data_IF_952796283539
#
_entry.id   IF_952796283539
#
_cell.length_a   1.000
_cell.length_b   1.000
_cell.length_c   1.000
_cell.angle_alpha   90.00
_cell.angle_beta   90.00
_cell.angle_gamma   90.00
#
_symmetry.space_group_name_H-M   'P 1'
#
loop_
_entity.id
_entity.type
_entity.pdbx_description
1 polymer ?
#
# COMPACT_ATOMS: atom_id res chain seq x y z
N UNK A 1 3.11 4.79 -15.51
CA UNK A 1 2.57 3.96 -14.87
C UNK A 1 1.35 4.32 -14.68
N UNK A 2 0.77 3.34 -15.01
CA UNK A 2 -0.91 3.02 -15.30
C UNK A 2 -1.54 3.23 -13.67
N UNK A 3 -2.57 4.27 -13.26
CA UNK A 3 -2.83 4.32 -12.10
C UNK A 3 -4.24 3.50 -11.93
N UNK A 4 -4.60 3.24 -10.46
CA UNK A 4 -5.61 2.19 -10.38
C UNK A 4 -6.27 2.68 -8.99
N UNK A 5 -7.43 2.06 -8.60
CA UNK A 5 -8.00 2.54 -7.56
C UNK A 5 -7.94 1.46 -6.69
N UNK A 6 -7.34 1.34 -5.35
CA UNK A 6 -7.49 0.76 -4.11
C UNK A 6 -8.43 0.50 -2.76
N UNK A 7 -9.65 0.31 -3.13
CA UNK A 7 -10.72 0.30 -2.34
C UNK A 7 -10.34 -0.63 -0.93
N UNK A 8 -10.39 0.41 -0.06
CA UNK A 8 -10.16 -0.13 1.20
C UNK A 8 -11.27 0.20 2.50
N UNK A 9 -11.47 -1.20 3.26
CA UNK A 9 -12.50 -1.18 4.23
C UNK A 9 -11.72 -0.61 5.38
N UNK A 10 -11.98 1.07 5.97
CA UNK A 10 -11.48 0.34 7.51
C UNK A 10 -11.99 1.61 8.40
N UNK A 11 -12.40 1.07 9.49
CA UNK A 11 -13.25 1.74 10.55
C UNK A 11 -14.79 1.77 10.18
N UNK A 12 -14.98 0.47 9.45
CA UNK A 12 -16.41 0.80 8.98
C UNK A 12 -16.72 1.49 7.87
N UNK A 13 -15.83 2.14 7.09
CA UNK A 13 -16.00 3.55 5.88
C UNK A 13 -14.79 2.53 4.82
N UNK A 14 -15.74 3.17 3.52
CA UNK A 14 -14.71 2.83 2.29
C UNK A 14 -14.13 3.48 1.68
N UNK A 15 -13.07 2.94 1.95
CA UNK A 15 -12.13 4.40 1.33
C UNK A 15 -11.34 4.18 -0.15
N UNK A 16 -11.12 4.99 -0.66
CA UNK A 16 -10.36 4.73 -1.90
C UNK A 16 -9.40 5.59 -2.00
N UNK A 17 -8.34 4.74 -2.77
CA UNK A 17 -6.41 5.84 -3.04
C UNK A 17 -6.15 5.20 -4.25
N UNK A 18 -5.31 6.23 -4.84
CA UNK A 18 -4.52 6.42 -5.68
C UNK A 18 -3.68 5.20 -5.65
N UNK A 19 -3.16 3.83 -6.65
CA UNK A 19 -2.42 3.08 -6.66
C UNK A 19 -1.82 2.76 -7.97
N UNK A 20 -0.29 2.79 -7.90
CA UNK A 20 0.45 2.22 -9.12
C UNK A 20 1.37 1.47 -9.10
N UNK A 21 1.01 0.40 -10.07
CA UNK A 21 2.23 -0.54 -10.09
C UNK A 21 3.56 -0.59 -10.62
N UNK A 22 4.82 -0.60 -9.81
CA UNK A 22 6.19 -1.21 -10.52
C UNK A 22 6.60 -2.36 -10.62
N UNK A 23 6.38 -3.19 -11.91
CA UNK A 23 7.12 -4.15 -11.99
C UNK A 23 8.42 -4.37 -12.51
N UNK A 24 9.53 -5.23 -12.16
CA UNK A 24 11.04 -5.47 -12.24
C UNK A 24 11.10 -6.64 -12.24
N UNK A 25 12.48 -7.26 -13.12
CA UNK A 25 12.75 -8.86 -13.38
C UNK A 25 12.25 -9.77 -11.94
N UNK A 26 12.67 -9.00 -10.73
CA UNK A 26 12.69 -9.76 -9.77
C UNK A 26 11.77 -9.92 -8.62
N UNK A 27 10.35 -8.89 -8.85
CA UNK A 27 9.57 -8.55 -8.24
C UNK A 27 8.45 -7.07 -8.77
N UNK A 28 7.61 -6.73 -7.63
CA UNK A 28 7.13 -5.52 -7.48
C UNK A 28 6.69 -5.15 -6.20
N UNK A 29 6.50 -3.28 -6.71
CA UNK A 29 6.01 -2.35 -5.61
C UNK A 29 5.00 -1.78 -6.32
N UNK A 30 3.94 -1.48 -4.96
CA UNK A 30 2.62 -0.87 -4.96
C UNK A 30 2.96 -0.05 -4.81
N UNK A 31 2.78 1.09 -5.61
CA UNK A 31 2.66 2.61 -4.42
C UNK A 31 1.26 3.67 -5.01
N UNK A 32 1.05 3.36 -3.29
CA UNK A 32 -0.37 3.76 -2.62
C UNK A 32 -0.16 5.68 -2.19
N UNK A 33 -0.79 6.17 -2.75
CA UNK A 33 -1.23 7.82 -2.14
C UNK A 33 -2.07 7.85 -0.96
N UNK A 34 -1.48 8.09 0.17
CA UNK A 34 -2.16 8.20 1.52
C UNK A 34 -1.88 9.34 1.60
N UNK A 35 -3.37 10.10 1.39
CA UNK A 35 -3.88 11.78 1.84
C UNK A 35 -2.30 12.50 1.25
N UNK A 36 -1.77 12.41 0.41
CA UNK A 36 -0.49 12.80 0.24
C UNK A 36 0.88 12.87 0.51
N UNK A 37 0.64 11.27 0.62
CA UNK A 37 1.86 10.65 1.14
C UNK A 37 2.06 9.06 -0.01
N UNK A 38 3.05 9.29 -0.53
CA UNK A 38 3.14 7.47 -1.12
C UNK A 38 3.64 6.85 -0.21
N UNK A 39 2.67 5.77 0.39
CA UNK A 39 3.56 4.56 1.11
C UNK A 39 3.69 3.63 0.09
N UNK A 40 4.72 2.80 -0.30
CA UNK A 40 6.00 1.69 -0.99
C UNK A 40 5.36 0.30 -0.18
N UNK A 41 4.19 -0.01 -1.21
CA UNK A 41 4.14 -1.84 -0.32
C UNK A 41 4.95 -2.93 -1.43
N UNK A 42 5.97 -3.45 -0.28
CA UNK A 42 6.74 -4.79 -1.32
C UNK A 42 6.36 -6.10 -0.34
N UNK A 43 7.07 -6.96 -1.18
CA UNK A 43 7.67 -7.59 -0.27
C UNK A 43 8.85 -8.19 0.53
N UNK A 44 8.95 -8.40 1.32
CA UNK A 44 10.03 -8.11 2.32
C UNK A 44 11.20 -9.81 1.56
N UNK A 45 12.22 -9.88 2.61
CA UNK A 45 13.57 -11.04 2.31
C UNK A 45 12.62 -12.68 2.68
N UNK A 46 11.72 -12.33 3.53
CA UNK A 46 10.85 -13.87 3.88
C UNK A 46 9.53 -13.39 2.52
N UNK A 47 9.51 -12.49 1.81
CA UNK A 47 8.34 -12.80 1.11
C UNK A 47 6.63 -12.33 1.50
N UNK A 48 7.06 -11.95 2.75
CA UNK A 48 5.86 -10.88 3.20
C UNK A 48 5.33 -9.54 2.64
N UNK A 49 4.47 -9.01 3.04
CA UNK A 49 4.35 -7.37 2.76
C UNK A 49 4.59 -6.91 3.22
N UNK A 50 5.31 -5.43 2.97
CA UNK A 50 5.52 -4.46 3.77
C UNK A 50 5.40 -3.25 3.71
N UNK A 51 4.94 -2.38 4.10
CA UNK A 51 4.68 -0.75 3.70
C UNK A 51 6.41 -0.03 4.48
N UNK A 52 6.80 1.10 3.45
CA UNK A 52 7.61 1.22 3.71
C UNK A 52 6.95 3.12 3.39
N UNK A 53 7.20 4.17 4.48
CA UNK A 53 6.68 5.57 4.40
C UNK A 53 8.30 6.62 4.52
N UNK A 54 8.02 7.66 3.50
CA UNK A 54 8.97 8.37 3.85
C UNK A 54 9.27 9.00 5.06
N UNK A 55 10.37 9.08 5.63
CA UNK A 55 10.98 9.71 6.81
C UNK A 55 10.02 10.85 7.17
N UNK A 56 9.72 11.98 6.28
CA UNK A 56 8.99 13.27 6.63
C UNK A 56 7.47 12.56 6.87
N UNK A 57 7.26 11.36 6.84
CA UNK A 57 5.52 10.92 6.91
C UNK A 57 5.57 10.97 8.76
N UNK A 58 6.94 10.66 9.20
CA UNK A 58 6.34 10.95 10.84
C UNK A 58 5.78 12.09 11.13
N UNK A 59 5.58 13.19 10.37
CA UNK A 59 4.82 14.52 10.61
C UNK A 59 3.47 14.12 10.35
N UNK A 60 3.38 13.43 9.43
CA UNK A 60 1.94 12.85 8.78
C UNK A 60 1.63 11.75 10.04
N UNK A 61 0.68 11.83 10.92
CA UNK A 61 -0.15 10.69 11.49
C UNK A 61 -0.52 9.48 10.90
N UNK A 62 -0.23 9.00 9.41
CA UNK A 62 -1.46 8.33 9.19
C UNK A 62 -1.38 6.90 9.90
N UNK A 63 -2.12 6.42 10.38
CA UNK A 63 -2.54 5.78 11.48
C UNK A 63 -2.10 4.03 10.88
N UNK A 64 -1.54 3.52 11.81
CA UNK A 64 -0.51 2.41 11.30
C UNK A 64 -1.93 1.44 10.57
N UNK A 65 -3.46 1.26 11.37
CA UNK A 65 -4.16 0.30 11.33
C UNK A 65 -4.62 0.68 9.74
N UNK A 66 -4.77 1.69 9.11
CA UNK A 66 -4.70 1.79 7.86
C UNK A 66 -4.00 1.56 6.92
N UNK A 67 -2.59 1.73 7.24
CA UNK A 67 -1.72 1.27 6.39
C UNK A 67 -1.76 -0.60 6.45
N UNK A 68 -2.08 -0.83 7.51
CA UNK A 68 -2.68 -2.81 7.77
C UNK A 68 -3.85 -3.21 6.83
N UNK A 69 -4.75 -2.13 6.84
CA UNK A 69 -5.96 -2.82 6.27
C UNK A 69 -5.35 -2.24 4.38
N UNK A 70 -4.63 -1.34 3.60
CA UNK A 70 -4.19 -1.25 2.21
C UNK A 70 -3.56 -3.10 2.37
N UNK A 71 -2.54 -3.37 2.85
CA UNK A 71 -1.87 -4.21 3.07
C UNK A 71 -2.59 -5.59 2.90
N UNK A 72 -3.65 -5.52 3.50
CA UNK A 72 -4.55 -6.69 3.13
C UNK A 72 -5.41 -7.05 2.10
N UNK A 73 -5.89 -5.73 1.45
CA UNK A 73 -6.33 -5.53 0.04
C UNK A 73 -5.48 -6.28 -1.01
N UNK A 74 -4.23 -6.11 -0.72
CA UNK A 74 -3.13 -6.72 -2.05
C UNK A 74 -2.80 -8.65 -1.25
N UNK A 75 -2.84 -8.72 0.10
CA UNK A 75 -2.41 -9.99 0.42
C UNK A 75 -3.71 -10.67 -0.18
N UNK A 76 -5.09 -10.12 -0.19
CA UNK A 76 -6.32 -11.06 -0.65
C UNK A 76 -6.16 -11.65 -1.84
N UNK A 77 -5.62 -10.39 -3.01
CA UNK A 77 -5.41 -10.96 -4.38
C UNK A 77 -4.38 -11.13 -4.70
N UNK A 78 -3.65 -12.02 -4.02
CA UNK A 78 -2.73 -13.12 -4.27
C UNK A 78 -2.86 -14.26 -3.98
N UNK A 79 -4.07 -14.82 -4.78
CA UNK A 79 -4.52 -16.54 -4.90
C UNK A 79 -4.06 -16.69 -5.89
N UNK A 80 -2.77 -16.96 -6.09
CA UNK A 80 -1.66 -17.67 -7.05
C UNK A 80 -0.53 -18.14 -6.87
#
# INVERSE_FOLDING_TARGET
>A
MEEFEVPVTYKGQELFFNGRLATYSYGYKLYVDVYGTEVVIERDDHGDLRALLPDAASEKTIDKGLIEAIIEVFRELQVL
#
